data_IF_854811638440
#
_entry.id   IF_854811638440
#
_cell.length_a   1.000
_cell.length_b   1.000
_cell.length_c   1.000
_cell.angle_alpha   90.00
_cell.angle_beta   90.00
_cell.angle_gamma   90.00
#
_symmetry.space_group_name_H-M   'P 1'
#
loop_
_entity.id
_entity.type
_entity.pdbx_description
1 polymer ?
#
# COMPACT_ATOMS: atom_id res chain seq x y z
N UNK A 1 1.02 10.17 -20.76
CA UNK A 1 2.33 9.64 -20.66
C UNK A 1 2.15 8.12 -19.89
N UNK A 2 2.91 6.84 -20.76
CA UNK A 2 2.87 5.61 -19.94
C UNK A 2 3.47 5.74 -18.71
N UNK A 3 3.21 4.77 -17.27
CA UNK A 3 4.06 4.63 -16.24
C UNK A 3 5.22 4.14 -16.76
N UNK A 4 6.68 4.06 -16.06
CA UNK A 4 7.59 4.03 -15.81
C UNK A 4 7.54 3.55 -14.41
N UNK A 5 6.75 2.28 -13.72
CA UNK A 5 7.62 2.12 -12.60
C UNK A 5 8.83 1.92 -11.66
N UNK A 6 9.85 1.95 -12.54
CA UNK A 6 11.11 1.50 -12.29
C UNK A 6 11.66 3.17 -12.23
N UNK A 7 11.19 4.22 -12.97
CA UNK A 7 11.50 5.49 -12.66
C UNK A 7 10.74 6.60 -12.94
N UNK A 8 9.80 6.73 -11.97
CA UNK A 8 8.42 7.26 -11.70
C UNK A 8 8.91 9.20 -11.51
N UNK A 9 8.59 9.85 -12.66
CA UNK A 9 8.42 10.77 -12.33
C UNK A 9 7.09 11.80 -12.44
N UNK A 10 7.35 12.91 -11.94
CA UNK A 10 6.28 13.73 -11.12
C UNK A 10 5.41 14.22 -12.23
N UNK A 11 5.75 13.91 -13.28
CA UNK A 11 4.50 14.44 -14.40
C UNK A 11 3.41 13.06 -15.10
N UNK A 12 3.86 11.82 -14.00
CA UNK A 12 3.25 10.75 -14.59
C UNK A 12 1.71 10.57 -13.33
N UNK A 13 1.92 11.21 -12.40
CA UNK A 13 0.30 11.28 -11.61
C UNK A 13 0.15 12.88 -10.88
N UNK A 14 -0.87 13.04 -10.57
CA UNK A 14 -1.92 13.91 -10.06
C UNK A 14 -1.06 14.72 -8.75
N UNK A 15 -0.93 13.56 -8.21
CA UNK A 15 -0.95 14.16 -6.49
C UNK A 15 -0.07 13.12 -5.96
N UNK A 16 1.01 13.32 -4.99
CA UNK A 16 1.83 12.48 -4.32
C UNK A 16 1.70 12.93 -2.78
N UNK A 17 2.19 12.24 -1.80
CA UNK A 17 2.26 12.44 -0.22
C UNK A 17 3.40 11.61 0.59
N UNK A 18 3.77 11.65 0.59
CA UNK A 18 4.95 11.10 1.81
C UNK A 18 4.75 10.77 3.16
N UNK A 19 5.13 9.43 3.47
CA UNK A 19 5.20 9.17 5.11
C UNK A 19 6.78 8.26 5.20
N UNK A 20 7.03 8.46 6.74
CA UNK A 20 8.31 7.24 6.94
C UNK A 20 7.75 6.10 7.33
N UNK A 21 8.78 5.36 6.68
CA UNK A 21 8.52 3.75 7.01
C UNK A 21 9.78 2.94 7.85
N UNK A 22 9.75 2.23 8.17
CA UNK A 22 11.13 1.46 8.53
C UNK A 22 11.29 -0.01 8.62
N UNK A 23 12.65 -0.20 7.84
CA UNK A 23 13.31 -1.44 7.38
C UNK A 23 13.36 -2.74 8.97
N UNK A 24 13.47 -4.06 8.42
CA UNK A 24 13.55 -4.71 9.87
C UNK A 24 14.63 -4.30 10.68
N UNK A 25 15.52 -3.18 10.29
CA UNK A 25 16.24 -2.92 11.16
C UNK A 25 16.33 -1.51 12.01
N UNK A 26 15.35 -1.01 11.57
CA UNK A 26 14.66 0.17 12.08
C UNK A 26 15.40 1.19 11.42
N UNK A 27 15.83 1.01 10.19
CA UNK A 27 16.08 2.53 9.62
C UNK A 27 15.00 3.04 9.36
N UNK A 28 15.31 4.24 8.68
CA UNK A 28 13.84 4.96 8.20
C UNK A 28 14.04 5.23 6.59
N UNK A 29 12.75 5.04 6.25
CA UNK A 29 12.90 5.14 4.59
C UNK A 29 11.49 5.94 4.11
N UNK A 30 11.64 7.09 3.35
CA UNK A 30 10.57 7.81 3.20
C UNK A 30 10.03 6.78 1.74
N UNK A 31 8.62 6.38 1.96
CA UNK A 31 7.75 6.14 1.19
C UNK A 31 7.16 7.07 0.92
N UNK A 32 6.44 7.47 -0.41
CA UNK A 32 5.84 7.99 -1.18
C UNK A 32 4.97 7.32 -2.19
N UNK A 33 3.34 7.85 -1.61
CA UNK A 33 1.76 7.43 -2.08
C UNK A 33 1.61 8.19 -3.46
N UNK A 34 2.34 7.89 -4.65
CA UNK A 34 1.37 8.94 -5.48
C UNK A 34 0.06 8.51 -6.19
N UNK A 35 -0.70 9.55 -6.72
CA UNK A 35 -2.21 9.17 -7.37
C UNK A 35 -2.49 9.60 -8.57
N UNK A 36 -2.89 9.09 -9.47
CA UNK A 36 -2.97 9.03 -10.68
C UNK A 36 -4.53 8.79 -11.30
N UNK A 37 -5.37 10.22 -11.34
CA UNK A 37 -6.31 9.43 -12.02
C UNK A 37 -7.02 8.94 -14.02
N UNK A 38 -7.00 7.60 -13.70
CA UNK A 38 -7.74 7.43 -15.20
C UNK A 38 -8.39 8.25 -16.23
N UNK A 39 -8.41 7.91 -17.02
CA UNK A 39 -9.61 8.59 -18.08
C UNK A 39 -10.82 7.78 -18.11
N UNK A 40 -12.20 8.28 -17.68
CA UNK A 40 -13.08 7.60 -17.77
C UNK A 40 -13.52 7.42 -19.19
N UNK A 41 -13.52 6.08 -18.89
CA UNK A 41 -13.79 5.38 -20.13
C UNK A 41 -15.49 5.25 -20.44
N UNK A 42 -16.39 5.38 -21.70
CA UNK A 42 -17.81 5.12 -21.65
C UNK A 42 -18.03 3.70 -21.72
N UNK A 43 -19.35 3.74 -21.68
CA UNK A 43 -20.00 2.48 -21.82
C UNK A 43 -19.18 1.60 -23.17
N UNK A 44 -19.00 0.28 -23.32
CA UNK A 44 -18.88 -0.24 -24.69
C UNK A 44 -20.45 -0.01 -25.02
N UNK A 45 -19.93 -0.40 -27.01
CA UNK A 45 -21.87 -0.36 -27.34
C UNK A 45 -21.79 -1.87 -28.00
N UNK A 46 -22.45 -2.41 -27.67
CA UNK A 46 -23.14 -3.60 -28.37
C UNK A 46 -23.28 -3.46 -30.01
N UNK A 47 -22.63 -3.95 -30.56
CA UNK A 47 -21.93 -3.93 -32.62
C UNK A 47 -23.77 -4.88 -32.95
N UNK A 48 -24.44 -5.22 -32.25
CA UNK A 48 -25.59 -5.85 -32.85
C UNK A 48 -26.97 -4.94 -32.48
N UNK A 49 -26.80 -4.01 -31.39
CA UNK A 49 -28.13 -3.30 -31.19
C UNK A 49 -27.50 -1.90 -30.99
N UNK A 50 -26.45 -1.61 -31.33
CA UNK A 50 -26.03 -0.52 -30.85
C UNK A 50 -26.22 0.23 -29.82
N UNK A 51 -26.52 0.20 -29.17
CA UNK A 51 -27.22 0.14 -27.59
C UNK A 51 -25.71 0.30 -26.05
N UNK A 52 -25.57 1.19 -25.15
CA UNK A 52 -24.50 1.02 -24.51
C UNK A 52 -24.67 -0.58 -23.81
N UNK A 53 -23.66 -1.05 -23.47
CA UNK A 53 -23.56 -2.43 -22.41
C UNK A 53 -23.47 -1.79 -20.92
N UNK A 54 -24.29 -1.98 -20.13
CA UNK A 54 -24.20 -1.62 -18.57
C UNK A 54 -23.14 -2.11 -17.65
N UNK A 55 -22.71 -1.07 -16.93
CA UNK A 55 -21.03 -1.72 -16.20
C UNK A 55 -20.00 -1.86 -16.78
N UNK A 56 -19.94 -1.57 -18.41
CA UNK A 56 -18.02 -1.98 -19.09
C UNK A 56 -17.44 -0.16 -18.94
N UNK A 57 -18.20 0.32 -18.50
CA UNK A 57 -17.39 2.19 -18.49
C UNK A 57 -16.81 1.91 -17.15
N UNK A 58 -16.19 2.62 -17.11
CA UNK A 58 -15.19 2.74 -16.23
C UNK A 58 -14.99 4.41 -15.81
N UNK A 59 -15.46 4.65 -14.63
CA UNK A 59 -15.60 6.18 -13.79
C UNK A 59 -14.67 6.36 -12.56
N UNK A 60 -14.63 7.60 -12.43
CA UNK A 60 -14.28 7.82 -10.91
C UNK A 60 -12.83 6.58 -10.50
N UNK A 61 -12.21 6.46 -11.41
CA UNK A 61 -10.82 5.22 -10.67
C UNK A 61 -9.59 5.80 -10.83
N UNK A 62 -8.83 5.31 -9.90
CA UNK A 62 -7.85 5.89 -9.52
C UNK A 62 -6.85 4.91 -9.58
N UNK A 63 -5.84 5.04 -10.37
CA UNK A 63 -4.47 4.26 -9.79
C UNK A 63 -3.72 4.83 -8.87
N UNK A 64 -2.77 4.44 -7.83
CA UNK A 64 -1.75 4.89 -6.49
C UNK A 64 -0.68 3.85 -6.72
N UNK A 65 0.09 4.25 -6.40
CA UNK A 65 1.80 3.37 -6.60
C UNK A 65 2.47 4.11 -5.42
N UNK A 66 2.77 3.16 -4.53
CA UNK A 66 3.77 3.07 -3.19
C UNK A 66 5.66 3.34 -4.08
N UNK A 67 6.07 4.20 -3.74
CA UNK A 67 7.08 4.56 -4.19
C UNK A 67 8.19 4.37 -3.40
N UNK A 68 9.36 4.72 -3.41
CA UNK A 68 10.62 4.16 -2.51
C UNK A 68 12.02 5.15 -3.28
N UNK A 69 12.50 5.76 -2.92
CA UNK A 69 14.23 6.18 -3.43
C UNK A 69 14.98 5.29 -3.72
N UNK A 70 15.48 5.08 -4.58
CA UNK A 70 16.50 3.67 -5.30
C UNK A 70 17.27 3.36 -4.38
N UNK A 71 17.94 4.36 -3.33
CA UNK A 71 19.20 3.94 -2.39
C UNK A 71 18.62 2.85 -1.40
N UNK A 72 17.05 3.35 -1.03
CA UNK A 72 16.32 2.11 -0.21
C UNK A 72 16.34 1.18 -0.63
N UNK A 73 16.20 0.91 -2.06
CA UNK A 73 16.51 -0.74 -2.77
C UNK A 73 17.64 -1.25 -3.40
N UNK A 74 18.63 -0.41 -2.91
CA UNK A 74 20.26 -1.05 -3.55
C UNK A 74 20.47 -0.46 -4.80
N UNK A 75 19.35 0.35 -5.57
CA UNK A 75 19.47 1.09 -7.08
C UNK A 75 19.66 2.34 -6.78
N UNK A 76 19.63 3.19 -8.07
CA UNK A 76 20.12 4.41 -8.20
C UNK A 76 19.71 5.66 -7.51
N UNK A 77 20.65 6.46 -6.51
CA UNK A 77 19.85 7.05 -5.39
C UNK A 77 19.14 8.26 -6.20
N UNK A 78 18.11 8.58 -5.49
CA UNK A 78 17.30 9.84 -6.54
C UNK A 78 16.44 9.17 -7.55
N UNK A 79 16.04 8.32 -7.86
CA UNK A 79 15.21 7.34 -8.81
C UNK A 79 13.66 7.02 -7.68
N UNK A 80 12.72 7.60 -8.57
CA UNK A 80 11.27 7.04 -7.18
C UNK A 80 11.26 5.58 -8.33
N UNK A 81 10.85 4.61 -7.61
CA UNK A 81 10.92 3.80 -7.93
C UNK A 81 9.44 2.68 -7.23
N UNK A 82 8.37 2.42 -8.07
CA UNK A 82 7.29 2.10 -7.33
C UNK A 82 7.65 0.46 -7.38
N UNK A 83 7.05 0.24 -5.90
CA UNK A 83 7.54 -0.93 -5.28
C UNK A 83 6.36 -1.73 -5.30
N UNK A 84 5.15 -1.03 -5.32
CA UNK A 84 3.76 -1.78 -5.48
C UNK A 84 2.93 -0.65 -5.99
N UNK A 85 1.17 -0.54 -6.20
CA UNK A 85 0.56 -0.46 -6.73
C UNK A 85 -1.34 -0.95 -6.53
N UNK A 86 -2.01 0.16 -7.11
CA UNK A 86 -3.17 -0.69 -7.25
C UNK A 86 -4.04 0.20 -7.75
N UNK A 87 -5.52 0.13 -7.62
CA UNK A 87 -6.62 1.38 -7.89
C UNK A 87 -7.59 1.29 -6.73
N UNK A 88 -8.03 2.76 -7.10
CA UNK A 88 -9.16 2.65 -6.11
C UNK A 88 -10.43 3.11 -6.94
N UNK A 89 -11.84 2.57 -6.74
CA UNK A 89 -13.00 3.15 -7.18
C UNK A 89 -13.43 4.20 -6.18
N UNK A 90 -14.22 4.97 -6.83
CA UNK A 90 -15.15 5.95 -5.76
C UNK A 90 -16.68 6.09 -6.55
N UNK A 91 -17.41 6.25 -5.91
CA UNK A 91 -19.17 6.55 -6.50
C UNK A 91 -19.00 8.00 -7.19
N UNK A 92 -19.66 9.00 -7.60
CA UNK A 92 -19.86 10.18 -8.22
C UNK A 92 -20.43 10.92 -7.17
N UNK A 93 -20.59 10.66 -6.10
CA UNK A 93 -20.66 11.87 -4.63
C UNK A 93 -18.98 11.63 -3.61
N UNK A 94 -18.09 10.57 -4.62
CA UNK A 94 -16.79 10.54 -3.83
C UNK A 94 -16.43 10.07 -2.99
N UNK A 95 -17.01 8.68 -2.42
CA UNK A 95 -16.90 7.61 -1.60
C UNK A 95 -16.12 6.34 -2.27
N UNK A 96 -15.30 6.23 -1.24
CA UNK A 96 -14.49 4.79 -1.60
C UNK A 96 -15.38 3.33 -1.66
N UNK A 97 -15.35 2.99 -2.72
CA UNK A 97 -15.82 2.07 -2.94
C UNK A 97 -15.16 0.60 -2.15
N UNK A 98 -13.74 0.73 -3.39
CA UNK A 98 -13.22 -0.45 -2.83
C UNK A 98 -11.54 0.32 -3.33
N UNK A 99 -10.46 -0.26 -2.30
CA UNK A 99 -9.16 -0.21 -2.99
C UNK A 99 -8.15 -1.21 -3.29
N UNK A 100 -8.30 -1.73 -4.42
CA UNK A 100 -7.51 -3.06 -4.79
C UNK A 100 -6.10 -2.73 -4.49
N UNK A 101 -5.11 -4.01 -4.30
CA UNK A 101 -3.89 -4.32 -5.11
C UNK A 101 -3.47 -4.43 -6.27
N UNK A 102 -2.36 -4.51 -6.99
CA UNK A 102 -1.76 -4.37 -7.94
C UNK A 102 -0.26 -5.47 -7.75
N UNK A 103 -0.40 -5.61 -9.05
CA UNK A 103 1.16 -6.27 -9.64
C UNK A 103 1.72 -5.67 -10.92
N UNK A 104 3.22 -5.45 -10.82
CA UNK A 104 3.72 -4.84 -12.53
C UNK A 104 3.96 -6.15 -12.98
N UNK A 105 3.24 -5.86 -14.43
CA UNK A 105 3.10 -7.09 -15.17
C UNK A 105 4.04 -6.58 -16.78
N UNK A 106 5.04 -7.57 -16.85
CA UNK A 106 6.10 -7.20 -18.12
C UNK A 106 4.94 -6.85 -19.16
N UNK A 107 5.22 -5.87 -20.28
CA UNK A 107 4.53 -6.06 -21.58
C UNK A 107 5.32 -6.24 -22.34
N UNK A 108 4.85 -7.49 -22.96
CA UNK A 108 5.97 -8.22 -24.08
C UNK A 108 6.19 -6.91 -25.15
N UNK A 109 7.12 -6.74 -26.14
CA UNK A 109 7.07 -6.05 -27.29
C UNK A 109 6.37 -6.76 -28.41
N UNK A 110 5.07 -6.16 -29.22
CA UNK A 110 4.59 -6.77 -29.67
C UNK A 110 5.36 -6.86 -31.31
N UNK A 111 4.53 -6.86 -32.33
CA UNK A 111 5.02 -6.82 -33.87
C UNK A 111 4.22 -5.69 -34.37
N UNK A 112 5.02 -4.92 -35.48
CA UNK A 112 4.44 -3.65 -35.79
C UNK A 112 3.92 -4.10 -36.94
N UNK A 113 3.03 -3.17 -37.92
CA UNK A 113 2.21 -3.23 -39.25
C UNK A 113 3.44 -3.50 -40.05
N UNK A 114 4.64 -3.12 -39.91
CA UNK A 114 6.15 -3.72 -40.91
C UNK A 114 6.56 -4.77 -40.62
N UNK A 115 6.04 -5.65 -39.61
CA UNK A 115 6.55 -6.88 -39.35
C UNK A 115 7.14 -6.96 -38.86
N UNK A 116 7.95 -5.90 -38.34
CA UNK A 116 9.34 -5.61 -37.21
C UNK A 116 8.64 -5.91 -35.88
N UNK A 117 9.94 -6.48 -35.30
CA UNK A 117 9.81 -5.75 -33.57
C UNK A 117 9.55 -4.59 -32.87
N UNK A 118 8.60 -4.13 -32.44
CA UNK A 118 8.52 -2.96 -31.53
C UNK A 118 9.40 -3.91 -29.89
N UNK A 119 9.84 -2.80 -29.40
CA UNK A 119 10.35 -2.71 -27.91
C UNK A 119 9.19 -2.64 -26.94
N UNK A 120 9.47 -3.86 -25.83
CA UNK A 120 8.59 -3.91 -24.88
C UNK A 120 8.02 -2.65 -24.04
N UNK A 121 7.44 -2.49 -24.13
CA UNK A 121 6.49 -1.42 -22.90
C UNK A 121 7.19 -1.36 -22.14
N UNK A 122 6.77 -0.30 -21.41
CA UNK A 122 6.67 -0.46 -19.53
C UNK A 122 5.81 -1.28 -18.71
N UNK A 123 6.50 -2.00 -17.60
CA UNK A 123 5.42 -2.75 -17.01
C UNK A 123 4.20 -2.55 -16.73
N UNK A 124 3.27 -2.92 -16.92
CA UNK A 124 1.84 -2.35 -16.59
C UNK A 124 1.22 -2.70 -15.68
N UNK A 125 0.00 -1.58 -14.59
CA UNK A 125 -0.26 -2.25 -13.77
C UNK A 125 -1.37 -3.06 -13.99
N UNK A 126 -1.56 -4.46 -13.20
CA UNK A 126 -2.50 -4.94 -13.08
C UNK A 126 -3.32 -5.21 -11.82
N UNK A 127 -4.60 -5.17 -11.46
CA UNK A 127 -5.57 -5.54 -10.70
C UNK A 127 -5.30 -6.65 -10.30
N UNK A 128 -4.96 -6.46 -8.62
CA UNK A 128 -5.16 -8.43 -7.91
C UNK A 128 -6.15 -7.87 -6.66
N UNK A 129 -6.42 -9.13 -6.66
CA UNK A 129 -7.50 -9.15 -5.45
C UNK A 129 -6.39 -8.94 -3.72
N UNK A 130 -7.09 -8.26 -3.18
CA UNK A 130 -6.51 -7.63 -1.87
C UNK A 130 -6.94 -9.37 -0.99
N UNK A 131 -5.94 -9.99 -0.45
CA UNK A 131 -5.76 -10.71 1.06
C UNK A 131 -7.30 -10.80 1.93
N UNK A 132 -8.07 -11.67 2.00
CA UNK A 132 -9.03 -11.30 2.65
C UNK A 132 -8.77 -11.30 4.37
N UNK A 133 -7.61 -11.85 4.35
CA UNK A 133 -7.14 -12.22 5.99
C UNK A 133 -6.80 -10.68 6.69
N UNK A 134 -5.92 -9.63 5.21
CA UNK A 134 -5.46 -8.75 6.03
C UNK A 134 -6.31 -7.54 5.24
N UNK A 135 -7.44 -7.54 5.12
CA UNK A 135 -8.35 -6.90 4.12
C UNK A 135 -7.59 -5.69 3.56
N UNK A 136 -6.20 -5.08 3.38
CA UNK A 136 -5.82 -4.26 3.21
C UNK A 136 -4.87 -4.40 1.86
N UNK A 137 -4.44 -3.37 1.03
CA UNK A 137 -3.39 -3.73 -0.13
C UNK A 137 -1.91 -4.02 0.30
N UNK A 138 -1.66 -5.45 0.13
CA UNK A 138 -0.08 -5.45 0.85
C UNK A 138 1.11 -5.72 -0.30
N UNK A 139 2.18 -4.94 -0.20
CA UNK A 139 3.38 -5.15 -1.23
C UNK A 139 4.85 -5.73 -0.56
N UNK A 140 5.64 -6.86 -1.09
CA UNK A 140 6.63 -7.20 -0.68
C UNK A 140 7.92 -6.23 -1.21
N UNK A 141 8.53 -5.86 -0.04
CA UNK A 141 9.46 -4.38 -0.50
C UNK A 141 11.12 -4.84 -0.08
N UNK A 142 11.71 -5.33 -0.92
CA UNK A 142 13.19 -5.89 -0.58
C UNK A 142 14.20 -4.74 -0.55
N UNK A 143 14.09 -4.69 1.26
CA UNK A 143 15.29 -2.94 1.20
C UNK A 143 16.93 -3.39 0.86
N UNK A 144 17.03 -2.91 0.69
CA UNK A 144 19.19 -2.67 0.22
C UNK A 144 19.21 -3.93 -0.08
N UNK A 145 18.05 -5.01 -1.02
CA UNK A 145 18.29 -6.51 -1.20
C UNK A 145 18.18 -7.33 -0.23
N UNK A 146 17.69 -7.11 0.99
CA UNK A 146 17.16 -7.70 1.93
C UNK A 146 16.03 -9.06 1.64
N UNK A 147 15.69 -9.78 2.46
CA UNK A 147 14.85 -10.41 2.61
C UNK A 147 13.27 -9.23 2.77
N UNK A 148 12.53 -9.65 1.78
CA UNK A 148 10.84 -8.86 1.38
C UNK A 148 10.37 -8.66 2.44
N UNK A 149 10.30 -7.31 3.06
CA UNK A 149 9.10 -7.00 3.95
C UNK A 149 7.84 -6.69 3.23
N UNK A 150 6.82 -7.36 4.51
CA UNK A 150 5.38 -6.70 3.70
C UNK A 150 4.91 -5.41 4.25
N UNK A 151 4.89 -4.71 3.52
CA UNK A 151 4.46 -3.33 4.03
C UNK A 151 2.57 -3.29 3.69
N UNK A 152 1.74 -3.08 4.12
CA UNK A 152 -0.12 -2.68 3.86
C UNK A 152 0.13 -1.20 3.84
N UNK A 153 -0.79 -0.99 3.06
CA UNK A 153 -1.54 0.75 2.89
C UNK A 153 -2.71 0.61 3.13
N UNK A 154 -3.19 1.32 3.76
CA UNK A 154 -4.67 1.17 4.45
C UNK A 154 -5.05 2.83 3.97
N UNK A 155 -6.21 2.69 3.15
CA UNK A 155 -6.91 3.41 2.33
C UNK A 155 -7.97 4.65 2.47
N UNK A 156 -8.40 3.23 3.40
CA UNK A 156 -9.98 3.57 3.77
C UNK A 156 -10.58 2.63 3.58
N UNK A 157 -12.14 2.01 4.31
CA UNK A 157 -12.39 0.82 4.78
C UNK A 157 -13.68 1.20 2.92
N UNK A 158 -13.17 0.80 2.00
CA UNK A 158 -14.60 0.52 0.54
C UNK A 158 -16.20 -0.05 1.57
N UNK A 159 -16.92 0.80 0.89
CA UNK A 159 -18.13 0.43 1.32
C UNK A 159 -18.85 -0.81 -0.26
N UNK A 160 -19.84 -1.14 0.10
CA UNK A 160 -20.75 -1.81 -1.16
C UNK A 160 -22.51 -1.07 -0.93
N UNK A 161 -21.81 -0.15 -2.34
CA UNK A 161 -22.92 0.95 -2.40
C UNK A 161 -24.13 -0.14 -2.78
N UNK A 162 -24.56 -1.39 -3.05
CA UNK A 162 -25.74 -1.91 -3.06
C UNK A 162 -26.19 -2.79 -2.40
N UNK A 163 -25.55 -2.77 -1.18
CA UNK A 163 -26.08 -3.39 0.49
C UNK A 163 -26.01 -1.99 1.06
N UNK A 164 -27.43 -2.03 1.43
CA UNK A 164 -28.33 -0.94 2.45
C UNK A 164 -27.74 -1.14 3.93
N UNK A 165 -27.42 -2.24 3.69
CA UNK A 165 -26.87 -3.07 5.50
C UNK A 165 -25.53 -3.16 5.88
N UNK A 166 -24.67 -2.49 4.63
CA UNK A 166 -23.12 -1.60 4.95
C UNK A 166 -22.80 -0.90 5.38
N UNK A 167 -22.23 -1.82 6.97
CA UNK A 167 -21.98 -0.31 7.77
C UNK A 167 -20.78 0.70 7.58
N UNK A 168 -20.31 0.41 6.56
CA UNK A 168 -19.22 0.86 6.25
C UNK A 168 -19.73 2.19 5.68
N UNK A 169 -18.82 3.62 5.50
CA UNK A 169 -19.38 4.80 4.39
C UNK A 169 -18.38 5.20 3.42
N UNK A 170 -17.55 4.90 3.44
CA UNK A 170 -16.34 4.90 2.43
C UNK A 170 -15.86 6.47 2.69
N UNK A 171 -15.81 6.64 3.76
CA UNK A 171 -15.35 8.47 4.04
C UNK A 171 -14.21 8.38 5.29
N UNK A 172 -13.96 7.33 5.69
CA UNK A 172 -12.80 7.27 6.68
C UNK A 172 -11.71 7.02 6.47
N UNK A 173 -11.52 7.08 4.81
CA UNK A 173 -9.92 7.03 4.24
C UNK A 173 -9.83 8.07 3.27
N UNK A 174 -9.61 7.26 2.11
CA UNK A 174 -9.29 8.30 1.02
C UNK A 174 -10.56 8.35 0.35
N UNK A 175 -10.61 10.03 -0.38
CA UNK A 175 -12.27 10.63 -0.91
C UNK A 175 -12.03 11.47 -2.20
N UNK A 176 -12.91 11.22 -3.31
CA UNK A 176 -12.89 12.29 -4.11
C UNK A 176 -13.48 13.33 -4.09
N UNK A 177 -13.38 14.27 -4.06
CA UNK A 177 -14.19 15.24 -4.11
C UNK A 177 -13.80 16.88 -5.35
N UNK A 178 -14.34 17.80 -5.43
CA UNK A 178 -14.05 18.57 -6.56
C UNK A 178 -13.42 20.00 -5.25
N UNK A 179 -11.65 19.81 -6.08
CA UNK A 179 -11.51 20.82 -5.25
C UNK A 179 -9.24 20.41 -5.09
N UNK A 180 -9.06 20.96 -4.26
CA UNK A 180 -7.38 20.93 -4.24
C UNK A 180 -7.10 19.75 -3.45
N UNK A 181 -6.00 18.92 -3.90
CA UNK A 181 -5.64 17.65 -2.78
C UNK A 181 -4.98 18.18 -1.95
N UNK A 182 -5.64 17.57 -0.47
CA UNK A 182 -5.26 18.10 0.52
C UNK A 182 -4.96 16.19 1.42
N UNK A 183 -3.96 16.63 2.29
CA UNK A 183 -3.96 15.66 3.56
C UNK A 183 -4.33 15.69 4.56
N UNK A 184 -5.02 15.23 5.25
CA UNK A 184 -5.92 15.09 6.45
C UNK A 184 -4.57 14.94 7.93
N UNK A 185 -4.24 13.51 7.37
CA UNK A 185 -3.23 12.69 8.25
C UNK A 185 -3.00 11.61 7.43
N UNK A 186 -1.54 11.25 8.07
CA UNK A 186 -0.83 10.01 7.61
C UNK A 186 -0.23 9.34 8.68
N UNK A 187 -0.03 8.11 9.12
CA UNK A 187 0.49 7.05 10.31
C UNK A 187 1.05 6.22 8.98
N UNK A 188 2.33 5.76 10.64
CA UNK A 188 2.96 4.88 10.21
C UNK A 188 3.12 3.88 11.21
N UNK A 189 2.95 2.18 11.33
CA UNK A 189 3.11 2.04 12.76
C UNK A 189 4.25 1.08 12.72
N UNK A 190 5.51 1.26 11.61
CA UNK A 190 6.65 1.20 12.32
C UNK A 190 7.69 1.53 13.51
N UNK A 191 8.53 1.17 13.98
CA UNK A 191 9.45 1.87 14.94
C UNK A 191 10.71 1.56 14.42
N UNK A 192 11.21 2.87 15.12
CA UNK A 192 12.73 3.58 14.76
C UNK A 192 13.66 2.26 15.28
N UNK A 193 14.78 1.92 15.05
CA UNK A 193 16.16 1.10 16.18
C UNK A 193 15.95 1.91 17.11
N UNK A 194 16.80 1.27 17.98
CA UNK A 194 16.37 1.67 19.51
C UNK A 194 17.85 0.67 20.54
N UNK A 195 18.24 1.24 20.95
CA UNK A 195 18.77 0.52 22.15
C UNK A 195 18.37 0.44 23.29
N UNK A 196 18.79 -0.82 24.02
CA UNK A 196 17.49 -1.47 24.85
C UNK A 196 17.96 0.00 26.06
N UNK A 197 17.68 0.51 26.86
CA UNK A 197 17.80 1.17 28.03
C UNK A 197 17.67 1.15 28.82
N UNK A 198 16.24 0.82 29.38
CA UNK A 198 16.14 -0.14 30.82
C UNK A 198 15.33 -1.29 30.61
N UNK A 199 14.93 -1.69 31.71
CA UNK A 199 14.07 -3.12 31.96
C UNK A 199 12.98 -3.11 32.82
N UNK A 200 11.83 -2.92 33.18
CA UNK A 200 11.18 -3.23 34.44
C UNK A 200 10.17 -4.36 34.40
N UNK A 201 9.59 -5.47 35.70
CA UNK A 201 8.92 -6.39 35.49
C UNK A 201 7.65 -6.02 36.39
N UNK A 202 6.21 -5.97 35.21
CA UNK A 202 4.92 -6.07 35.64
C UNK A 202 4.96 -6.87 36.43
N UNK A 203 3.45 -6.54 37.22
CA UNK A 203 2.89 -7.37 38.67
C UNK A 203 2.60 -8.90 37.83
N UNK A 204 2.37 -8.45 36.70
CA UNK A 204 2.14 -9.89 35.96
C UNK A 204 3.43 -11.48 35.65
N UNK A 205 4.45 -10.06 36.02
CA UNK A 205 5.69 -11.05 35.44
C UNK A 205 6.27 -10.81 34.28
N UNK A 206 5.52 -10.08 33.28
CA UNK A 206 5.55 -9.41 32.07
C UNK A 206 7.31 -8.40 32.31
N UNK A 207 8.16 -8.62 31.13
CA UNK A 207 9.29 -8.73 31.44
C UNK A 207 9.42 -7.50 30.17
N UNK A 208 9.36 -6.20 30.40
CA UNK A 208 9.18 -4.90 29.23
C UNK A 208 10.13 -4.17 29.12
N UNK A 209 11.05 -4.28 27.78
CA UNK A 209 12.10 -3.24 27.49
C UNK A 209 11.46 -1.82 27.00
N UNK A 210 12.38 -1.26 27.76
CA UNK A 210 12.14 0.13 27.12
C UNK A 210 13.48 0.42 26.48
N UNK A 211 13.41 1.13 25.23
CA UNK A 211 14.22 1.62 24.17
C UNK A 211 14.40 2.87 24.49
N UNK A 212 15.26 3.55 24.06
CA UNK A 212 16.22 4.92 23.80
C UNK A 212 15.25 5.43 22.72
N UNK A 213 14.58 4.85 22.06
CA UNK A 213 13.72 5.63 20.86
C UNK A 213 12.69 6.18 21.10
N UNK A 214 12.17 5.69 23.40
CA UNK A 214 10.81 5.90 23.74
C UNK A 214 10.02 5.11 23.67
N UNK A 215 10.07 3.80 22.41
CA UNK A 215 9.60 2.46 22.35
C UNK A 215 9.41 1.30 23.63
N UNK A 216 8.21 0.98 23.78
CA UNK A 216 8.21 -0.26 25.07
C UNK A 216 8.02 -1.62 24.53
N UNK A 217 8.36 -2.53 24.98
CA UNK A 217 8.30 -3.91 24.29
C UNK A 217 8.43 -4.99 25.52
N UNK A 218 7.14 -6.21 25.21
CA UNK A 218 8.07 -7.28 25.81
C UNK A 218 8.41 -7.79 25.27
N UNK A 219 9.93 -8.33 26.43
CA UNK A 219 10.90 -9.43 25.79
C UNK A 219 10.89 -10.34 26.63
N UNK A 220 9.87 -10.80 27.67
CA UNK A 220 9.82 -12.01 28.03
C UNK A 220 8.93 -12.05 29.42
N UNK A 221 8.44 -13.23 29.94
CA UNK A 221 7.84 -13.47 31.27
C UNK A 221 8.49 -14.49 32.32
N UNK A 222 8.45 -13.76 33.29
CA UNK A 222 8.87 -14.54 34.19
C UNK A 222 7.87 -15.52 34.47
N UNK A 223 8.02 -16.68 34.69
CA UNK A 223 7.23 -18.34 35.03
C UNK A 223 7.77 -18.05 36.43
N UNK A 224 6.97 -18.06 37.78
CA UNK A 224 6.97 -18.69 39.01
C UNK A 224 5.97 -19.81 39.40
N UNK A 225 6.80 -21.27 40.03
CA UNK A 225 6.15 -22.01 40.07
C UNK A 225 6.17 -22.42 41.62
N UNK A 226 4.72 -22.16 42.23
CA UNK A 226 4.73 -22.94 43.41
C UNK A 226 4.56 -24.64 44.05
N UNK A 227 5.51 -24.93 44.75
CA UNK A 227 5.35 -26.14 44.90
C UNK A 227 4.63 -26.22 46.99
N UNK A 228 3.25 -27.09 46.68
CA UNK A 228 2.79 -27.24 48.17
C UNK A 228 3.48 -27.75 48.93
N UNK A 229 4.73 -28.75 48.40
CA UNK A 229 6.06 -28.55 49.51
C UNK A 229 7.26 -28.33 49.65
N UNK A 230 7.24 -27.77 49.91
CA UNK A 230 8.51 -26.84 49.49
C UNK A 230 9.84 -27.60 50.74
N UNK A 231 9.40 -28.65 51.79
CA UNK A 231 10.37 -29.38 52.23
C UNK A 231 10.83 -30.75 51.97
N UNK A 232 10.17 -31.44 50.72
CA UNK A 232 10.70 -32.42 50.29
C UNK A 232 11.69 -31.93 49.16
N UNK A 233 11.93 -31.01 49.12
CA UNK A 233 12.94 -30.68 47.69
C UNK A 233 14.41 -30.51 48.13
#
# INVERSE_FOLDING_TARGET
>A
VPVDPTNMLDTMYNFATSTTVYDPYGNTHTATIAFRKRPDLPEQVDAATGLPIPGTGVRNQWEYYMMLDGASLGQVPGTQIAVGGGFLQFTDDGKLIAATSGSFEAQPGGVGPDGQPLPAGPPRLVPQPVDPASGVPQFAVPFNGEEPIILGVHLGDGFNPDDPTDPRTGLDGITQFAGRYNVLRTSADGNPSGSLDNIYVESDGTVTGVFDSGYTRPIGRIVLTKFDNSGKL
#
